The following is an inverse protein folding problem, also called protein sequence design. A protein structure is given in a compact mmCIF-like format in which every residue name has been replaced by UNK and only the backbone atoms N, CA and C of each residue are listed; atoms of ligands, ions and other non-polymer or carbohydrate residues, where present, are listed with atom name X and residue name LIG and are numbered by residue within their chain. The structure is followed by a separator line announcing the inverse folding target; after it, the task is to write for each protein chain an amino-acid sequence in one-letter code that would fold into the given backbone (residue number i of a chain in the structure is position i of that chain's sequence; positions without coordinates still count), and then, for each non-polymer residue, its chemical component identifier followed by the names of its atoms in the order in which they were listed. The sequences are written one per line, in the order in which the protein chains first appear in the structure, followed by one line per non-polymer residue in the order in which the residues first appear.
data_IF_102864696316
#
_entry.id   IF_102864696316
#
_cell.length_a   1.000
_cell.length_b   1.000
_cell.length_c   1.000
_cell.angle_alpha   90.00
_cell.angle_beta   90.00
_cell.angle_gamma   90.00
#
_symmetry.space_group_name_H-M   'P 1'
#
loop_
_entity.id
_entity.type
_entity.pdbx_description
1 polymer ?
#
# COMPACT_ATOMS: atom_id res chain seq x y z
N UNK A 1 -15.24 -12.13 -3.29
CA UNK A 1 -14.66 -11.50 -2.31
C UNK A 1 -12.74 -11.07 -2.64
N UNK A 2 -12.78 -10.05 -2.86
CA UNK A 2 -11.16 -9.72 -3.14
C UNK A 2 -10.48 -10.59 -1.72
N UNK A 3 -9.10 -11.00 -2.25
CA UNK A 3 -8.04 -11.08 -1.38
C UNK A 3 -8.09 -10.09 -0.24
N UNK A 4 -7.85 -10.58 1.18
CA UNK A 4 -7.62 -9.90 2.19
C UNK A 4 -6.41 -10.68 3.09
N UNK A 5 -5.47 -9.56 3.17
CA UNK A 5 -4.04 -9.73 3.92
C UNK A 5 -4.06 -8.92 4.87
N UNK A 6 -3.24 -8.82 5.82
CA UNK A 6 -2.34 -7.69 6.92
C UNK A 6 -1.58 -7.35 6.12
N UNK A 7 -1.04 -5.84 6.50
CA UNK A 7 0.14 -5.55 6.12
C UNK A 7 0.98 -4.82 7.37
N UNK A 8 2.30 -4.54 7.25
CA UNK A 8 3.02 -4.11 8.56
C UNK A 8 3.23 -2.48 8.44
N UNK A 9 3.05 -1.85 9.24
CA UNK A 9 3.30 -0.14 8.78
C UNK A 9 4.05 -0.01 9.89
N UNK A 10 5.76 0.64 9.04
CA UNK A 10 6.58 0.87 9.88
C UNK A 10 7.07 2.15 9.54
N UNK A 11 8.11 3.21 9.93
CA UNK A 11 9.13 4.10 9.58
C UNK A 11 10.04 4.09 9.02
N UNK A 12 10.49 4.26 7.50
CA UNK A 12 11.19 4.51 6.76
C UNK A 12 11.62 6.41 6.32
N UNK A 13 12.71 6.51 7.56
CA UNK A 13 13.36 7.59 7.75
C UNK A 13 12.15 8.25 8.51
N UNK A 14 11.71 9.64 7.88
CA UNK A 14 10.74 10.71 8.82
C UNK A 14 9.41 9.74 7.96
N UNK A 15 9.04 8.81 6.91
CA UNK A 15 8.07 9.35 5.72
C UNK A 15 6.89 7.38 6.82
N UNK A 16 5.75 7.36 7.08
CA UNK A 16 5.74 6.48 6.99
C UNK A 16 5.41 5.38 6.01
N UNK A 17 5.44 4.43 5.72
CA UNK A 17 5.67 3.01 5.10
C UNK A 17 4.77 1.49 5.58
N UNK A 18 4.04 1.13 4.31
CA UNK A 18 3.53 -0.17 4.46
C UNK A 18 4.30 -1.18 3.36
N UNK A 19 4.63 -2.15 4.07
CA UNK A 19 5.39 -3.58 3.78
C UNK A 19 4.34 -4.12 2.87
N UNK A 20 4.15 -4.32 1.70
CA UNK A 20 2.97 -4.57 0.92
C UNK A 20 3.63 -6.57 0.82
N UNK A 21 2.76 -7.34 1.72
CA UNK A 21 2.86 -9.12 0.89
C UNK A 21 2.92 -8.98 -0.81
N UNK A 22 3.70 -10.45 -1.20
CA UNK A 22 4.37 -10.66 -2.10
C UNK A 22 2.77 -10.63 -3.05
N UNK A 23 1.91 -11.01 -2.51
CA UNK A 23 0.63 -11.29 -3.56
C UNK A 23 -0.19 -9.66 -4.37
N UNK A 24 0.54 -8.88 -3.01
CA UNK A 24 -0.09 -7.44 -3.29
C UNK A 24 0.89 -6.13 -3.94
N UNK A 25 1.63 -6.96 -4.50
CA UNK A 25 2.56 -6.12 -4.88
C UNK A 25 2.79 -5.68 -6.58
N UNK A 26 2.87 -4.10 -6.61
CA UNK A 26 2.33 -3.43 -7.85
C UNK A 26 3.25 -3.39 -8.69
N UNK A 27 3.60 -3.15 -9.88
CA UNK A 27 4.53 -3.39 -10.94
C UNK A 27 4.66 -1.68 -10.74
N UNK A 28 6.14 -1.39 -11.49
CA UNK A 28 6.76 -0.30 -11.65
C UNK A 28 7.68 0.37 -10.38
N UNK A 29 7.36 1.46 -10.41
CA UNK A 29 8.34 2.19 -9.31
C UNK A 29 7.58 3.31 -8.36
N UNK A 30 6.55 3.70 -8.34
CA UNK A 30 5.33 4.99 -8.53
C UNK A 30 4.37 4.50 -8.40
N UNK A 31 3.44 4.99 -8.23
CA UNK A 31 2.10 4.83 -8.14
C UNK A 31 0.97 6.14 -7.71
N UNK A 32 -0.05 5.76 -8.55
CA UNK A 32 -1.31 7.13 -7.75
C UNK A 32 -1.69 6.74 -6.60
N UNK A 33 -1.66 7.80 -6.19
CA UNK A 33 -2.53 7.74 -4.49
C UNK A 33 -3.27 9.07 -4.46
N UNK A 34 -5.13 7.74 -3.72
CA UNK A 34 -5.81 9.06 -3.69
C UNK A 34 -6.45 8.26 -2.14
N UNK A 35 -7.18 9.45 -1.64
CA UNK A 35 -8.05 8.63 -0.10
C UNK A 35 -9.51 8.51 -0.99
N UNK A 36 -10.02 7.52 -0.14
CA UNK A 36 -11.15 6.89 0.11
C UNK A 36 -12.01 6.31 0.92
N UNK A 37 -12.67 7.35 1.47
CA UNK A 37 -13.34 7.13 2.87
C UNK A 37 -12.14 7.13 4.00
N UNK A 38 -11.75 6.11 4.88
CA UNK A 38 -10.66 6.07 5.66
C UNK A 38 -9.78 4.92 5.37
N UNK A 39 -10.02 5.06 3.96
CA UNK A 39 -8.49 4.11 3.44
C UNK A 39 -7.78 5.10 2.47
N UNK A 40 -6.35 4.31 1.99
CA UNK A 40 -5.95 5.12 0.83
C UNK A 40 -6.29 4.00 -0.57
N UNK A 41 -6.49 4.27 -1.55
CA UNK A 41 -6.69 3.77 -2.94
C UNK A 41 -4.83 3.62 -3.71
N UNK A 42 -3.91 2.91 -4.04
CA UNK A 42 -2.65 3.26 -5.00
C UNK A 42 -3.63 2.60 -6.25
N UNK A 43 -3.05 2.86 -7.32
CA UNK A 43 -2.49 2.25 -8.41
C UNK A 43 -1.75 2.55 -9.19
N UNK A 44 -1.15 1.55 -9.83
CA UNK A 44 -0.16 1.70 -10.98
C UNK A 44 0.28 2.82 -11.77
#
# INVERSE_FOLDING_TARGET
MGESGTAKIFMHGRSQAVRLPKEFRLPGKEVRVSRLGQGVLLEP
#
